data_IF_359258362186
#
_entry.id   IF_359258362186
#
_cell.length_a   1.000
_cell.length_b   1.000
_cell.length_c   1.000
_cell.angle_alpha   90.00
_cell.angle_beta   90.00
_cell.angle_gamma   90.00
#
_symmetry.space_group_name_H-M   'P 1'
#
loop_
_entity.id
_entity.type
_entity.pdbx_description
1 polymer ?
#
# COMPACT_ATOMS: atom_id res chain seq x y z
N UNK A 1 -12.49 41.96 -9.73
CA UNK A 1 -11.00 42.66 -10.05
C UNK A 1 -10.12 41.58 -9.88
N UNK A 2 -10.24 40.11 -9.98
CA UNK A 2 -9.41 38.92 -9.70
C UNK A 2 -8.57 38.64 -11.22
N UNK A 3 -9.01 39.26 -12.19
CA UNK A 3 -8.65 38.61 -13.57
C UNK A 3 -7.49 38.58 -14.01
N UNK A 4 -6.12 39.27 -13.61
CA UNK A 4 -4.73 38.81 -13.75
C UNK A 4 -4.51 37.98 -12.84
N UNK A 5 -4.78 37.81 -11.52
CA UNK A 5 -4.40 37.03 -10.46
C UNK A 5 -4.62 35.55 -10.88
N UNK A 6 -5.64 35.25 -11.91
CA UNK A 6 -6.00 33.57 -11.87
C UNK A 6 -5.21 33.31 -13.00
N UNK A 7 -4.66 34.00 -13.92
CA UNK A 7 -3.80 33.39 -14.79
C UNK A 7 -2.42 32.65 -14.51
N UNK A 8 -2.01 33.76 -13.08
CA UNK A 8 -0.77 32.96 -12.48
C UNK A 8 -1.04 32.04 -11.22
N UNK A 9 -2.11 31.96 -11.37
CA UNK A 9 -2.54 30.87 -10.07
C UNK A 9 -2.90 29.41 -10.75
N UNK A 10 -3.28 29.86 -12.32
CA UNK A 10 -3.46 28.41 -12.71
C UNK A 10 -2.25 28.10 -13.28
N UNK A 11 -1.35 28.61 -13.67
CA UNK A 11 0.47 28.62 -14.13
C UNK A 11 1.01 28.06 -12.67
N UNK A 12 0.93 28.67 -11.72
CA UNK A 12 1.41 28.35 -10.41
C UNK A 12 1.47 26.96 -10.15
N UNK A 13 -0.14 26.46 -10.13
CA UNK A 13 -0.66 24.92 -9.84
C UNK A 13 -0.42 24.12 -10.68
N UNK A 14 -0.08 24.33 -12.21
CA UNK A 14 0.02 23.50 -13.06
C UNK A 14 1.55 23.14 -13.05
N UNK A 15 2.64 23.89 -12.39
CA UNK A 15 3.78 24.00 -12.61
C UNK A 15 3.90 23.10 -11.26
N UNK A 16 3.24 23.12 -10.18
CA UNK A 16 3.77 22.53 -9.24
C UNK A 16 3.34 21.26 -8.97
N UNK A 17 2.13 20.85 -9.90
CA UNK A 17 1.55 19.40 -10.11
C UNK A 17 2.58 18.94 -11.50
N UNK A 18 3.76 19.51 -11.71
CA UNK A 18 4.76 18.87 -12.74
C UNK A 18 4.44 18.97 -13.68
N UNK A 19 3.91 19.62 -14.48
CA UNK A 19 3.31 20.39 -15.55
C UNK A 19 4.64 20.97 -16.54
N UNK A 20 5.49 21.02 -17.67
CA UNK A 20 6.33 22.06 -18.24
C UNK A 20 5.37 23.52 -18.99
N UNK A 21 5.77 24.24 -19.40
CA UNK A 21 5.23 25.00 -19.65
C UNK A 21 4.56 24.72 -21.66
N UNK A 22 5.57 24.21 -22.14
CA UNK A 22 5.32 23.60 -22.72
C UNK A 22 3.97 22.95 -22.91
N UNK A 23 3.32 22.24 -21.67
CA UNK A 23 2.25 21.26 -21.98
C UNK A 23 0.71 22.35 -21.30
N UNK A 24 1.07 23.56 -21.52
CA UNK A 24 0.37 24.09 -21.36
C UNK A 24 -0.60 24.31 -22.67
N UNK A 25 -0.25 24.39 -23.91
CA UNK A 25 -0.68 24.69 -24.97
C UNK A 25 -1.34 22.97 -25.63
N UNK A 26 -1.11 21.97 -24.73
CA UNK A 26 -1.59 20.67 -25.41
C UNK A 26 -3.06 20.97 -25.22
N UNK A 27 -3.61 19.96 -25.89
CA UNK A 27 -4.76 19.07 -25.78
C UNK A 27 -5.18 18.61 -24.52
N UNK A 28 -6.08 18.36 -24.20
CA UNK A 28 -7.16 17.51 -22.77
C UNK A 28 -6.81 16.53 -23.00
N UNK A 29 -7.04 16.15 -24.61
CA UNK A 29 -7.48 14.41 -25.35
C UNK A 29 -6.08 13.77 -25.13
N UNK A 30 -5.15 14.65 -25.70
CA UNK A 30 -3.43 14.27 -25.68
C UNK A 30 -2.68 13.75 -24.60
N UNK A 31 -3.49 14.14 -22.91
CA UNK A 31 -2.68 13.71 -22.05
C UNK A 31 -2.95 12.88 -21.53
N UNK A 32 -2.04 11.77 -21.49
CA UNK A 32 -2.13 10.45 -20.29
C UNK A 32 -2.61 10.59 -19.27
N UNK A 33 -3.53 9.03 -18.98
CA UNK A 33 -4.26 9.08 -17.77
C UNK A 33 -3.55 10.24 -16.27
N UNK A 34 -2.71 9.47 -16.23
CA UNK A 34 -1.92 10.92 -15.01
C UNK A 34 -2.18 12.53 -15.24
N UNK A 35 -1.55 12.48 -16.30
CA UNK A 35 -1.60 13.88 -16.30
C UNK A 35 -3.12 14.24 -16.27
N UNK A 36 -4.18 13.86 -17.09
CA UNK A 36 -5.71 14.01 -16.84
C UNK A 36 -5.98 14.43 -15.28
N UNK A 37 -5.60 13.36 -14.52
CA UNK A 37 -5.93 13.57 -13.06
C UNK A 37 -5.46 14.48 -12.34
N UNK A 38 -4.08 14.53 -12.65
CA UNK A 38 -3.06 15.80 -12.35
C UNK A 38 -4.19 17.25 -12.72
N UNK A 39 -4.31 17.32 -13.71
CA UNK A 39 -4.89 18.41 -14.25
C UNK A 39 -6.73 18.46 -13.74
N UNK A 40 -7.08 17.39 -13.36
CA UNK A 40 -8.37 17.78 -12.26
C UNK A 40 -7.92 18.04 -11.25
N UNK A 41 -7.00 16.99 -10.33
CA UNK A 41 -6.61 18.18 -9.43
C UNK A 41 -6.29 19.76 -9.11
N UNK A 42 -5.84 20.16 -10.03
CA UNK A 42 -5.39 21.48 -10.12
C UNK A 42 -6.62 22.23 -10.12
N UNK A 43 -7.69 21.81 -11.09
CA UNK A 43 -8.91 22.72 -10.99
C UNK A 43 -9.87 22.53 -10.16
N UNK A 44 -10.02 21.35 -8.82
CA UNK A 44 -10.33 21.14 -7.90
C UNK A 44 -9.35 22.34 -6.63
N UNK A 45 -8.60 22.06 -6.76
CA UNK A 45 -7.39 23.04 -6.01
C UNK A 45 -7.73 24.22 -6.16
N UNK A 46 -7.85 25.04 -7.26
CA UNK A 46 -8.44 26.40 -7.98
C UNK A 46 -9.75 26.82 -7.52
N UNK A 47 -10.56 26.17 -7.29
CA UNK A 47 -11.90 26.68 -6.77
C UNK A 47 -12.48 26.78 -5.85
N UNK A 48 -13.15 28.11 -5.56
CA UNK A 48 -13.60 28.44 -4.38
C UNK A 48 -14.70 27.77 -4.00
N UNK A 49 -14.60 26.38 -3.23
CA UNK A 49 -14.91 25.77 -2.60
C UNK A 49 -14.79 26.15 -1.53
N UNK A 50 -15.37 25.91 -0.49
CA UNK A 50 -15.19 26.11 0.85
C UNK A 50 -15.05 24.62 1.78
N UNK A 51 -15.18 23.15 0.96
CA UNK A 51 -14.61 22.19 1.33
C UNK A 51 -14.15 21.23 0.15
N UNK A 52 -13.18 20.72 0.26
CA UNK A 52 -12.77 20.35 -0.60
C UNK A 52 -12.41 18.62 -0.23
N UNK A 53 -12.76 17.62 -1.06
CA UNK A 53 -12.88 16.15 -0.67
C UNK A 53 -12.01 15.35 -2.14
N UNK A 54 -10.88 14.94 -1.60
CA UNK A 54 -9.49 14.43 -2.32
C UNK A 54 -9.52 12.89 -1.37
N UNK A 55 -9.31 12.20 -2.99
CA UNK A 55 -9.30 11.03 -2.70
C UNK A 55 -7.98 10.35 -3.52
N UNK A 56 -6.85 9.65 -2.45
CA UNK A 56 -5.81 9.80 -3.11
C UNK A 56 -5.18 10.27 -3.80
N UNK A 57 -5.13 12.04 -3.50
CA UNK A 57 -4.14 13.01 -4.47
C UNK A 57 -2.74 12.99 -4.77
N UNK A 58 -1.58 11.91 -3.68
CA UNK A 58 -0.72 11.56 -3.98
C UNK A 58 -0.32 11.00 -5.11
N UNK A 59 -1.48 10.19 -5.55
CA UNK A 59 -1.54 8.83 -6.75
C UNK A 59 -0.96 9.60 -8.06
N UNK A 60 0.35 9.56 -8.56
CA UNK A 60 0.89 9.71 -9.63
C UNK A 60 1.41 10.84 -9.52
N UNK A 61 1.75 11.62 -8.38
CA UNK A 61 2.88 12.42 -8.10
C UNK A 61 4.00 12.17 -7.55
N UNK A 62 4.98 13.24 -8.82
CA UNK A 62 6.33 12.51 -8.77
C UNK A 62 6.71 13.57 -7.05
N UNK A 63 7.40 13.47 -6.36
CA UNK A 63 8.06 13.71 -4.93
C UNK A 63 7.91 15.72 -5.01
N UNK A 64 8.19 16.11 -5.80
CA UNK A 64 8.35 17.43 -6.18
C UNK A 64 6.73 18.20 -6.32
N UNK A 65 5.81 17.62 -6.95
CA UNK A 65 4.50 17.78 -6.76
C UNK A 65 3.69 17.33 -5.51
N UNK A 66 4.13 16.27 -4.85
CA UNK A 66 3.56 16.28 -3.46
C UNK A 66 3.63 17.24 -2.90
N UNK A 67 4.99 17.71 -2.52
CA UNK A 67 5.70 18.94 -1.29
C UNK A 67 4.73 20.08 -1.89
N UNK A 68 4.78 20.24 -3.06
CA UNK A 68 3.89 21.34 -3.87
C UNK A 68 2.87 21.25 -3.31
N UNK A 69 1.90 20.22 -2.88
CA UNK A 69 0.79 19.96 -2.75
C UNK A 69 0.29 20.05 -1.44
N UNK A 70 1.58 19.52 -0.52
CA UNK A 70 1.40 19.30 0.68
C UNK A 70 1.38 21.26 1.47
N UNK A 71 2.39 21.89 0.81
CA UNK A 71 2.79 23.22 1.05
C UNK A 71 1.13 24.30 0.60
N UNK A 72 0.53 23.59 -0.44
CA UNK A 72 -0.93 24.39 -1.02
C UNK A 72 -1.97 23.80 0.10
N UNK A 73 -2.01 22.80 0.77
CA UNK A 73 -3.15 22.25 1.30
C UNK A 73 -3.02 23.15 3.17
N UNK A 74 -1.05 23.10 3.23
CA UNK A 74 -1.21 23.90 4.48
C UNK A 74 -1.28 25.35 4.40
N UNK A 75 -1.16 25.99 3.59
CA UNK A 75 -1.60 27.68 3.18
C UNK A 75 -3.38 27.69 2.63
N UNK A 76 -4.23 26.42 2.45
CA UNK A 76 -5.60 26.88 2.04
C UNK A 76 -6.73 26.84 3.27
N UNK A 77 -7.24 28.12 2.95
CA UNK A 77 -8.10 28.60 3.36
C UNK A 77 -9.63 27.69 4.07
N UNK A 78 -9.84 26.63 3.21
CA UNK A 78 -10.72 25.86 2.79
C UNK A 78 -10.96 24.71 3.91
N UNK A 79 -11.69 24.12 3.84
CA UNK A 79 -11.63 22.64 5.00
C UNK A 79 -11.52 22.22 3.71
N UNK A 80 -10.87 20.93 3.92
CA UNK A 80 -10.85 19.57 3.54
C UNK A 80 -11.24 18.25 4.31
N UNK A 81 -11.42 17.32 3.52
CA UNK A 81 -11.11 15.82 3.56
C UNK A 81 -10.22 14.97 3.03
N UNK A 82 -9.18 14.29 3.18
CA UNK A 82 -8.15 13.43 2.62
C UNK A 82 -8.31 12.33 3.03
N UNK A 83 -8.55 11.20 1.82
CA UNK A 83 -8.23 9.77 1.94
C UNK A 83 -7.00 9.62 1.35
N UNK A 84 -5.80 8.79 1.86
CA UNK A 84 -4.97 8.89 1.40
C UNK A 84 -4.06 7.61 2.34
N UNK A 85 -3.25 6.76 1.35
CA UNK A 85 -2.10 5.85 2.09
C UNK A 85 -0.86 6.07 2.44
N UNK A 86 -0.81 7.44 2.48
CA UNK A 86 0.59 8.28 2.33
C UNK A 86 0.59 8.72 3.47
N UNK A 87 0.85 8.09 4.71
CA UNK A 87 1.10 8.43 6.06
C UNK A 87 1.81 9.36 5.81
N UNK A 88 3.04 10.16 5.95
CA UNK A 88 3.75 10.96 5.54
C UNK A 88 2.99 12.27 5.18
N UNK A 89 2.56 12.34 3.98
CA UNK A 89 1.66 12.98 3.92
C UNK A 89 0.46 13.30 5.10
N UNK A 90 -0.23 12.70 5.61
CA UNK A 90 -0.99 12.78 6.41
C UNK A 90 -0.90 13.82 7.40
N UNK A 91 0.38 13.35 7.75
CA UNK A 91 1.34 13.50 8.92
C UNK A 91 1.07 15.14 8.64
N UNK A 92 1.72 15.75 7.66
CA UNK A 92 1.73 16.92 7.50
C UNK A 92 0.85 17.91 7.35
N UNK A 93 -0.43 17.24 6.64
CA UNK A 93 -1.29 18.21 6.26
C UNK A 93 -2.65 18.45 6.78
N UNK A 94 -3.02 17.07 7.72
CA UNK A 94 -3.92 16.97 8.69
C UNK A 94 -3.74 17.23 9.90
N UNK A 95 -5.07 17.47 10.57
CA UNK A 95 -5.06 17.49 12.19
C UNK A 95 -5.74 16.94 13.03
N UNK A 96 -6.72 16.33 11.89
CA UNK A 96 -8.03 15.60 12.88
C UNK A 96 -7.90 13.92 11.73
N UNK A 97 -8.20 13.05 12.60
CA UNK A 97 -8.09 11.62 11.86
C UNK A 97 -9.67 10.93 12.06
N UNK A 98 -10.41 10.09 10.81
CA UNK A 98 -11.79 9.83 10.86
C UNK A 98 -10.99 7.86 10.60
N UNK A 99 -11.06 7.38 11.80
CA UNK A 99 -11.28 5.98 11.61
C UNK A 99 -12.51 5.19 11.29
N UNK A 100 -12.51 4.63 10.53
CA UNK A 100 -14.21 4.06 9.56
C UNK A 100 -13.58 2.58 9.93
N UNK A 101 -14.25 1.99 10.66
CA UNK A 101 -14.41 0.10 10.97
C UNK A 101 -15.68 -0.28 11.42
N UNK A 102 -15.92 -1.78 10.30
CA UNK A 102 -17.34 -2.05 11.04
C UNK A 102 -18.39 -1.14 11.07
N UNK A 103 -18.70 -0.55 9.88
CA UNK A 103 -19.38 0.72 10.30
C UNK A 103 -19.72 2.04 10.93
N UNK A 104 -18.94 1.65 11.80
CA UNK A 104 -18.63 3.04 12.77
C UNK A 104 -17.27 4.16 12.27
N UNK A 105 -17.50 5.22 12.85
CA UNK A 105 -16.91 6.24 12.72
C UNK A 105 -16.19 7.28 14.09
N UNK A 106 -15.00 6.83 14.24
CA UNK A 106 -13.90 7.43 15.19
C UNK A 106 -13.51 8.84 15.11
N UNK A 107 -13.33 9.48 16.20
CA UNK A 107 -12.46 10.80 15.50
C UNK A 107 -11.25 11.22 16.57
N UNK A 108 -9.95 11.22 15.75
CA UNK A 108 -8.84 11.40 16.96
C UNK A 108 -8.50 12.69 16.53
N UNK A 109 -7.82 13.32 17.17
CA UNK A 109 -6.84 14.53 16.78
C UNK A 109 -5.82 14.22 16.69
N UNK A 110 -4.88 15.39 15.74
CA UNK A 110 -4.00 14.67 15.16
C UNK A 110 -3.90 13.72 14.12
N UNK A 111 -2.70 13.94 13.22
CA UNK A 111 -2.30 13.25 11.79
C UNK A 111 -2.21 11.73 12.28
N UNK A 112 -1.64 11.23 11.35
CA UNK A 112 -1.95 9.43 11.14
C UNK A 112 -1.13 9.21 12.75
N UNK A 113 0.11 9.46 12.98
CA UNK A 113 1.04 9.04 13.85
C UNK A 113 0.55 8.97 15.23
N UNK A 114 0.22 10.26 15.26
CA UNK A 114 -1.04 10.74 16.37
C UNK A 114 -1.84 9.56 16.74
N UNK A 115 -3.20 9.32 15.65
CA UNK A 115 -3.95 8.61 15.60
C UNK A 115 -3.33 7.09 15.86
N UNK A 116 -2.58 6.50 15.32
CA UNK A 116 -2.05 5.04 15.44
C UNK A 116 -1.44 5.12 17.01
N UNK A 117 -0.98 6.21 18.22
CA UNK A 117 -0.62 5.93 19.67
C UNK A 117 -1.97 5.82 19.93
N UNK A 118 -2.84 7.04 19.81
CA UNK A 118 -4.05 6.93 20.52
C UNK A 118 -4.98 5.81 20.24
N UNK A 119 -5.32 5.14 19.10
CA UNK A 119 -5.63 3.81 18.62
C UNK A 119 -4.84 2.27 19.47
N UNK A 120 -3.71 2.27 19.99
CA UNK A 120 -3.02 1.44 20.45
C UNK A 120 -3.26 1.21 21.99
N UNK A 121 -3.35 2.83 22.53
CA UNK A 121 -3.71 2.83 23.66
C UNK A 121 -4.92 2.53 24.02
N UNK A 122 -6.29 3.06 23.14
CA UNK A 122 -7.29 2.51 23.38
C UNK A 122 -7.52 0.57 23.09
N UNK A 123 -7.00 0.39 22.13
CA UNK A 123 -7.11 -1.20 21.84
C UNK A 123 -6.50 -1.85 23.21
N UNK A 124 -5.16 -1.43 23.91
CA UNK A 124 -5.13 -2.39 25.31
C UNK A 124 -5.91 -1.82 26.59
N UNK A 125 -6.44 -1.20 26.44
CA UNK A 125 -7.16 -0.94 27.37
C UNK A 125 -8.87 -1.56 27.14
N UNK A 126 -8.87 -1.48 25.86
CA UNK A 126 -10.50 -2.43 25.37
C UNK A 126 -9.82 -3.85 25.65
N UNK A 127 -9.01 -4.45 25.46
CA UNK A 127 -8.42 -6.12 25.78
C UNK A 127 -8.26 -6.21 27.20
N UNK A 128 -7.75 -5.06 27.89
CA UNK A 128 -8.01 -5.07 29.37
C UNK A 128 -9.23 -5.40 29.93
N UNK A 129 -10.19 -4.45 29.60
CA UNK A 129 -11.16 -4.22 29.89
C UNK A 129 -12.22 -5.99 29.80
N UNK A 130 -11.92 -6.41 28.43
CA UNK A 130 -12.65 -7.59 27.98
C UNK A 130 -11.76 -9.06 28.78
N UNK A 131 -10.93 -8.58 29.32
CA UNK A 131 -9.99 -9.45 29.94
C UNK A 131 -10.25 -9.85 31.76
N UNK A 132 -10.80 -9.10 31.65
CA UNK A 132 -11.03 -8.83 33.13
C UNK A 132 -13.06 -8.89 33.49
N UNK A 133 -13.44 -9.03 32.39
CA UNK A 133 -15.04 -8.96 32.00
C UNK A 133 -15.28 -10.35 32.22
N UNK A 134 -14.29 -10.78 30.99
CA UNK A 134 -14.15 -12.14 30.87
C UNK A 134 -13.80 -12.79 32.48
N UNK A 135 -13.39 -12.63 32.93
CA UNK A 135 -12.70 -13.38 34.41
C UNK A 135 -13.33 -13.17 35.57
N UNK A 136 -14.71 -11.76 35.55
CA UNK A 136 -15.49 -12.15 36.28
C UNK A 136 -16.84 -12.79 35.92
N UNK A 137 -17.09 -13.04 34.66
CA UNK A 137 -18.35 -13.73 33.90
C UNK A 137 -17.57 -15.19 34.99
N UNK A 138 -16.66 -16.14 34.39
CA UNK A 138 -16.04 -17.37 34.44
C UNK A 138 -16.06 -17.38 36.12
N UNK A 139 -15.62 -16.24 37.15
CA UNK A 139 -15.87 -16.66 38.78
C UNK A 139 -17.27 -16.30 38.99
N UNK A 140 -18.30 -16.01 38.33
CA UNK A 140 -19.97 -16.02 38.70
C UNK A 140 -19.93 -17.13 38.09
N UNK A 141 -19.73 -17.39 36.90
CA UNK A 141 -20.15 -18.90 36.58
C UNK A 141 -19.91 -20.43 37.92
N UNK A 142 -18.60 -19.98 37.61
CA UNK A 142 -18.09 -20.57 38.66
C UNK A 142 -19.16 -20.62 40.39
N UNK A 143 -19.59 -19.65 40.48
CA UNK A 143 -20.45 -19.57 41.99
C UNK A 143 -21.88 -20.10 41.50
N UNK A 144 -22.93 -19.78 40.41
CA UNK A 144 -23.80 -20.31 40.27
C UNK A 144 -23.56 -21.95 40.00
N UNK A 145 -22.39 -22.25 39.38
CA UNK A 145 -22.37 -24.09 39.29
C UNK A 145 -22.26 -24.70 40.77
N UNK A 146 -21.79 -23.60 41.61
CA UNK A 146 -21.41 -24.57 42.85
C UNK A 146 -22.84 -24.27 43.86
N UNK A 147 -23.46 -23.12 43.40
CA UNK A 147 -24.44 -23.07 44.20
C UNK A 147 -25.70 -24.01 43.79
N UNK A 148 -26.29 -23.99 42.11
CA UNK A 148 -27.06 -25.10 41.92
C UNK A 148 -26.93 -26.47 42.42
N UNK A 149 -25.48 -27.23 42.59
CA UNK A 149 -25.13 -28.72 43.13
C UNK A 149 -25.19 -28.25 44.39
N UNK A 150 -25.64 -27.54 45.63
CA UNK A 150 -25.90 -27.59 47.02
C UNK A 150 -27.64 -27.54 47.06
N UNK A 151 -28.69 -27.17 45.79
CA UNK A 151 -29.72 -27.43 45.74
C UNK A 151 -30.67 -27.31 46.40
N UNK A 152 -30.50 -26.01 47.38
CA UNK A 152 -31.53 -25.56 47.93
C UNK A 152 -32.12 -24.21 47.41
N UNK A 153 -33.38 -24.48 48.16
CA UNK A 153 -33.82 -23.23 47.61
C UNK A 153 -33.67 -21.60 47.78
N UNK A 154 -32.88 -21.60 48.64
CA UNK A 154 -32.33 -20.31 48.88
C UNK A 154 -30.67 -20.28 48.03
N UNK A 155 -30.35 -21.31 47.69
CA UNK A 155 -29.18 -20.89 46.97
C UNK A 155 -29.59 -21.02 45.12
N UNK A 156 -30.62 -21.46 44.91
CA UNK A 156 -31.03 -21.47 43.13
C UNK A 156 -31.78 -19.85 43.04
N UNK A 157 -31.97 -19.73 44.04
CA UNK A 157 -32.52 -17.75 43.86
C UNK A 157 -31.21 -17.17 43.74
N UNK A 158 -30.17 -17.31 44.42
CA UNK A 158 -28.83 -16.61 44.27
C UNK A 158 -28.27 -16.82 43.00
N UNK A 159 -28.14 -18.27 42.64
CA UNK A 159 -27.68 -18.89 41.33
C UNK A 159 -28.26 -17.75 40.07
N UNK A 160 -29.35 -17.33 40.16
CA UNK A 160 -30.36 -17.09 39.11
C UNK A 160 -29.82 -15.55 39.09
N UNK A 161 -30.18 -14.90 40.18
CA UNK A 161 -29.53 -13.54 40.35
C UNK A 161 -28.48 -13.44 39.95
N UNK A 162 -27.57 -13.99 39.98
CA UNK A 162 -25.61 -14.23 39.53
C UNK A 162 -25.73 -14.42 37.94
N UNK A 163 -26.63 -15.59 37.66
CA UNK A 163 -26.90 -15.66 36.24
C UNK A 163 -27.31 -13.99 35.15
N UNK A 164 -28.18 -13.74 36.03
CA UNK A 164 -28.63 -12.34 34.93
C UNK A 164 -27.56 -11.37 35.00
N UNK A 165 -26.55 -11.42 36.40
CA UNK A 165 -25.44 -10.57 36.29
C UNK A 165 -24.72 -10.43 35.16
N UNK A 166 -24.30 -12.23 34.97
CA UNK A 166 -23.68 -12.70 33.73
C UNK A 166 -24.48 -12.52 32.65
N UNK A 167 -25.47 -12.63 32.37
CA UNK A 167 -26.62 -12.03 31.07
C UNK A 167 -26.49 -10.95 30.57
N UNK A 168 -26.11 -9.97 31.91
CA UNK A 168 -25.90 -8.50 31.69
C UNK A 168 -24.48 -8.46 30.79
N UNK A 169 -23.67 -9.04 31.48
CA UNK A 169 -22.22 -8.62 31.44
C UNK A 169 -21.99 -9.05 29.99
N UNK A 170 -22.97 -10.05 29.68
CA UNK A 170 -22.21 -10.68 28.31
C UNK A 170 -23.14 -9.98 26.75
N UNK A 171 -24.00 -9.32 27.62
CA UNK A 171 -24.51 -8.30 26.34
C UNK A 171 -24.09 -6.90 25.86
N UNK A 172 -22.89 -6.66 27.35
CA UNK A 172 -22.53 -5.45 27.13
C UNK A 172 -20.73 -5.59 26.48
N UNK A 173 -20.98 -7.50 26.73
CA UNK A 173 -18.97 -7.23 26.20
C UNK A 173 -19.11 -7.41 24.87
N UNK A 174 -18.12 -6.46 24.64
CA UNK A 174 -17.89 -5.97 23.07
C UNK A 174 -16.21 -6.87 22.97
N UNK A 175 -16.39 -8.14 22.21
CA UNK A 175 -15.06 -8.39 22.24
C UNK A 175 -14.35 -7.16 21.07
N UNK A 176 -12.86 -7.25 21.93
CA UNK A 176 -12.13 -6.03 21.16
C UNK A 176 -11.77 -6.74 19.80
N UNK A 177 -11.68 -5.46 18.52
CA UNK A 177 -11.16 -6.10 17.00
C UNK A 177 -10.04 -6.67 17.40
N UNK A 178 -9.95 -7.83 16.47
CA UNK A 178 -9.12 -8.77 16.18
C UNK A 178 -7.61 -8.10 16.13
N UNK A 179 -6.48 -7.85 16.31
CA UNK A 179 -5.61 -7.07 15.85
C UNK A 179 -5.34 -7.34 14.08
N UNK A 180 -5.37 -6.00 13.54
CA UNK A 180 -5.13 -6.34 12.60
C UNK A 180 -4.24 -6.80 12.35
N UNK A 181 -4.62 -7.98 10.89
CA UNK A 181 -3.72 -9.21 11.01
C UNK A 181 -2.17 -8.55 10.47
N UNK A 182 -1.18 -8.50 11.14
CA UNK A 182 -0.22 -8.10 10.72
C UNK A 182 0.70 -8.88 9.43
N UNK A 183 0.34 -8.19 8.25
CA UNK A 183 0.98 -9.39 7.11
C UNK A 183 2.48 -8.76 7.45
N UNK A 184 3.29 -10.40 7.41
CA UNK A 184 4.61 -10.57 7.86
C UNK A 184 5.41 -11.63 6.65
N UNK A 185 5.84 -11.11 5.71
CA UNK A 185 6.46 -11.94 4.70
C UNK A 185 8.16 -11.80 4.52
N UNK A 186 8.86 -12.27 3.86
CA UNK A 186 10.67 -11.93 3.23
C UNK A 186 10.67 -12.21 2.27
N UNK A 187 11.14 -11.92 1.48
CA UNK A 187 11.84 -12.49 -0.12
C UNK A 187 12.25 -13.70 0.09
N UNK A 188 12.49 -14.38 -0.96
CA UNK A 188 13.19 -15.47 -0.97
C UNK A 188 14.66 -15.34 -1.66
N UNK A 189 15.94 -15.24 -0.50
CA UNK A 189 16.87 -14.81 -1.90
C UNK A 189 17.83 -16.27 -2.72
N UNK A 190 17.98 -16.04 -3.91
CA UNK A 190 19.15 -17.15 -4.22
C UNK A 190 20.17 -16.86 -3.76
N UNK A 191 20.89 -17.96 -3.15
CA UNK A 191 22.12 -17.81 -2.56
C UNK A 191 23.01 -18.05 -4.11
N UNK A 192 24.16 -17.11 -4.32
CA UNK A 192 24.99 -17.38 -5.80
C UNK A 192 24.86 -16.13 -6.34
N UNK A 193 24.95 -15.93 -7.94
CA UNK A 193 25.28 -15.26 -8.68
C UNK A 193 26.95 -14.42 -8.75
N UNK A 194 27.41 -13.71 -9.95
CA UNK A 194 28.01 -13.24 -10.03
C UNK A 194 28.14 -11.59 -8.89
N UNK A 195 29.41 -10.85 -8.91
CA UNK A 195 29.92 -9.81 -8.45
C UNK A 195 29.16 -8.46 -9.16
N UNK A 196 29.24 -8.81 -10.33
CA UNK A 196 28.42 -7.59 -11.22
C UNK A 196 26.98 -8.30 -11.46
N UNK A 197 26.18 -7.34 -10.60
CA UNK A 197 24.68 -8.19 -11.28
C UNK A 197 23.88 -7.22 -12.48
N UNK A 198 24.01 -5.84 -12.08
CA UNK A 198 23.57 -4.93 -13.70
C UNK A 198 24.82 -4.33 -14.49
N UNK A 199 25.13 -4.56 -15.21
CA UNK A 199 25.89 -3.16 -16.10
C UNK A 199 25.23 -2.24 -17.27
N UNK A 200 24.84 -0.84 -17.04
CA UNK A 200 24.49 -0.48 -17.95
C UNK A 200 25.49 0.21 -18.91
N UNK A 201 26.17 0.34 -20.24
CA UNK A 201 26.43 1.49 -20.97
C UNK A 201 26.52 2.24 -21.85
N UNK A 202 26.20 4.00 -21.83
CA UNK A 202 26.08 4.46 -22.53
C UNK A 202 24.74 3.94 -23.43
N UNK A 203 23.64 3.74 -22.59
CA UNK A 203 22.38 2.70 -22.56
C UNK A 203 21.71 3.90 -22.75
N UNK A 204 20.38 4.17 -24.34
CA UNK A 204 19.37 4.95 -24.65
C UNK A 204 19.10 4.64 -25.31
N UNK A 205 17.36 5.14 -25.12
CA UNK A 205 15.75 4.79 -25.87
C UNK A 205 15.12 5.70 -26.30
N UNK A 206 14.58 5.65 -27.78
CA UNK A 206 14.07 6.38 -28.35
C UNK A 206 12.96 5.51 -28.78
N UNK A 207 11.27 6.70 -29.10
CA UNK A 207 10.20 5.88 -29.64
C UNK A 207 10.19 6.66 -30.90
N UNK A 208 10.72 6.67 -32.15
CA UNK A 208 10.61 7.43 -33.52
C UNK A 208 11.37 8.60 -33.61
N UNK A 209 10.99 9.78 -33.22
CA UNK A 209 11.90 10.28 -33.35
C UNK A 209 11.77 11.67 -31.84
N UNK A 210 11.11 10.51 -30.98
CA UNK A 210 10.99 10.94 -29.18
C UNK A 210 11.90 10.20 -28.56
N UNK A 211 13.48 11.08 -27.86
CA UNK A 211 14.55 10.93 -27.42
C UNK A 211 13.57 10.40 -26.08
N UNK A 212 13.51 9.29 -25.14
CA UNK A 212 13.41 9.69 -23.94
C UNK A 212 14.25 9.66 -22.98
N UNK A 213 15.76 8.78 -23.08
CA UNK A 213 17.58 9.46 -22.48
C UNK A 213 18.13 8.30 -23.03
N UNK A 214 19.24 9.23 -23.02
CA UNK A 214 20.73 8.77 -23.77
C UNK A 214 21.72 8.82 -22.34
N UNK A 215 22.81 8.01 -22.95
CA UNK A 215 23.99 8.30 -22.21
C UNK A 215 24.22 7.31 -20.77
N UNK A 216 23.37 6.82 -20.22
CA UNK A 216 22.57 5.85 -18.98
C UNK A 216 24.05 5.07 -19.01
N UNK A 217 25.15 5.53 -17.63
CA UNK A 217 25.83 4.23 -17.33
C UNK A 217 25.46 4.14 -15.85
N UNK A 218 24.93 2.60 -15.48
CA UNK A 218 25.05 2.29 -14.12
C UNK A 218 25.39 0.93 -14.04
N UNK A 219 25.99 0.71 -12.89
CA UNK A 219 26.85 -0.32 -12.31
C UNK A 219 26.48 -0.84 -10.79
N UNK A 220 25.50 -2.03 -10.96
CA UNK A 220 24.75 -2.27 -9.77
C UNK A 220 26.04 -3.85 -9.15
N UNK A 221 26.52 -4.02 -8.37
CA UNK A 221 26.68 -5.28 -7.49
C UNK A 221 26.14 -5.41 -6.17
N UNK A 222 26.61 -6.75 -6.31
CA UNK A 222 26.00 -8.15 -5.60
C UNK A 222 25.48 -6.84 -4.07
N UNK A 223 24.21 -7.46 -3.27
CA UNK A 223 23.63 -6.45 -2.18
C UNK A 223 24.01 -5.51 -2.19
N UNK A 224 23.82 -4.40 -3.38
CA UNK A 224 23.42 -2.99 -3.15
C UNK A 224 21.96 -3.28 -3.36
N UNK A 225 21.23 -1.95 -2.71
CA UNK A 225 20.28 -1.81 -2.76
C UNK A 225 19.94 -0.32 -3.01
N UNK A 226 19.22 -0.11 -4.89
CA UNK A 226 19.59 1.52 -5.38
C UNK A 226 18.45 1.63 -5.65
N UNK A 227 18.14 2.47 -5.27
CA UNK A 227 16.73 3.67 -5.90
C UNK A 227 16.76 4.39 -7.19
N UNK A 228 15.97 3.96 -7.87
CA UNK A 228 16.26 5.02 -9.21
C UNK A 228 15.32 6.84 -8.94
N UNK A 229 15.41 7.55 -8.98
CA UNK A 229 14.64 8.80 -8.73
C UNK A 229 14.36 9.43 -10.16
N UNK A 230 13.29 9.89 -10.53
CA UNK A 230 13.27 11.14 -11.59
C UNK A 230 11.57 11.82 -11.52
N UNK A 231 11.68 12.37 -12.44
CA UNK A 231 10.26 12.87 -12.74
C UNK A 231 9.69 12.24 -13.18
N UNK A 232 8.22 12.17 -13.29
CA UNK A 232 7.40 11.55 -14.23
C UNK A 232 7.46 11.53 -15.59
N UNK A 233 7.51 10.41 -16.19
CA UNK A 233 7.59 10.57 -17.81
C UNK A 233 9.17 10.76 -18.00
N UNK A 234 10.46 10.63 -17.13
CA UNK A 234 11.27 10.81 -17.59
C UNK A 234 12.04 9.16 -18.41
N UNK A 235 11.16 8.17 -18.30
CA UNK A 235 11.60 7.35 -18.90
C UNK A 235 11.76 6.43 -17.77
N UNK A 236 11.74 5.90 -16.40
CA UNK A 236 12.15 5.32 -15.42
C UNK A 236 11.56 3.92 -15.75
N UNK A 237 10.22 3.57 -15.74
CA UNK A 237 9.91 2.36 -16.56
C UNK A 237 10.12 1.76 -17.82
N UNK A 238 10.64 2.76 -18.45
CA UNK A 238 11.52 2.18 -19.88
C UNK A 238 12.89 1.76 -20.01
N UNK A 239 13.83 2.29 -18.75
CA UNK A 239 14.72 1.90 -18.64
C UNK A 239 14.73 0.33 -17.82
N UNK A 240 14.01 0.10 -16.83
CA UNK A 240 13.85 -0.98 -16.26
C UNK A 240 12.95 -2.28 -17.50
N UNK A 241 12.61 -1.57 -18.43
CA UNK A 241 11.94 -2.65 -19.54
C UNK A 241 13.40 -2.99 -20.48
N UNK A 242 14.15 -2.04 -20.77
CA UNK A 242 15.19 -2.03 -21.41
C UNK A 242 16.02 -2.99 -20.38
N UNK A 243 16.53 -2.83 -19.42
CA UNK A 243 17.26 -3.97 -18.24
C UNK A 243 16.74 -5.34 -18.34
N UNK A 244 14.98 -5.40 -18.75
CA UNK A 244 14.51 -6.82 -18.62
C UNK A 244 14.51 -7.38 -20.07
N UNK A 245 15.12 -6.87 -20.74
CA UNK A 245 15.26 -6.93 -22.50
C UNK A 245 13.78 -7.05 -22.79
N UNK A 246 12.83 -6.47 -22.72
CA UNK A 246 11.05 -6.01 -22.51
C UNK A 246 11.20 -5.26 -23.98
N UNK A 247 12.42 -4.58 -23.81
CA UNK A 247 12.69 -3.40 -25.46
C UNK A 247 14.13 -3.24 -25.46
N UNK A 248 14.25 -3.50 -26.53
CA UNK A 248 15.72 -3.45 -27.80
C UNK A 248 16.29 -1.80 -27.12
N UNK A 249 17.45 -1.45 -26.76
CA UNK A 249 17.74 -0.09 -26.63
C UNK A 249 18.28 0.30 -27.74
N UNK A 250 17.37 1.46 -28.13
CA UNK A 250 18.64 2.51 -29.70
C UNK A 250 20.15 2.39 -29.09
N UNK A 251 20.82 2.33 -27.82
CA UNK A 251 22.16 2.99 -27.77
C UNK A 251 22.57 2.14 -26.63
N UNK A 252 24.12 2.11 -26.68
CA UNK A 252 24.53 1.17 -25.97
C UNK A 252 24.08 -0.11 -25.65
N UNK A 253 24.23 -1.07 -24.00
CA UNK A 253 24.45 -2.21 -24.14
C UNK A 253 23.78 -2.65 -22.55
N UNK A 254 23.35 -3.31 -22.56
CA UNK A 254 22.64 -3.31 -20.96
C UNK A 254 22.97 -5.14 -20.96
N UNK A 255 24.14 -5.36 -19.72
CA UNK A 255 24.33 -6.77 -19.35
C UNK A 255 23.90 -7.43 -17.79
N UNK A 256 23.29 -8.24 -18.07
CA UNK A 256 22.98 -8.80 -16.60
C UNK A 256 24.24 -10.01 -16.22
N UNK A 257 24.22 -10.16 -14.83
CA UNK A 257 25.57 -11.12 -14.62
C UNK A 257 25.35 -12.07 -14.58
N UNK A 258 26.28 -13.31 -14.74
CA UNK A 258 25.84 -14.59 -14.73
C UNK A 258 25.10 -14.84 -13.30
N UNK A 259 24.52 -16.11 -13.49
CA UNK A 259 23.33 -16.65 -12.97
C UNK A 259 22.16 -15.51 -11.92
N UNK A 260 22.73 -14.57 -12.30
CA UNK A 260 21.61 -13.56 -11.91
C UNK A 260 19.97 -13.59 -12.25
N UNK A 261 19.30 -14.79 -11.43
CA UNK A 261 17.54 -14.64 -11.20
C UNK A 261 16.94 -13.25 -10.76
N UNK A 262 16.17 -12.82 -11.65
CA UNK A 262 15.52 -11.43 -11.65
C UNK A 262 13.80 -11.25 -10.95
N UNK A 263 13.57 -10.89 -10.15
CA UNK A 263 12.35 -11.13 -9.50
C UNK A 263 11.80 -9.56 -10.26
N UNK A 264 10.73 -9.50 -10.95
CA UNK A 264 10.24 -8.12 -11.33
C UNK A 264 8.78 -8.15 -10.91
N UNK A 265 8.44 -6.47 -9.77
CA UNK A 265 7.29 -6.22 -9.86
C UNK A 265 6.47 -5.03 -10.51
N UNK A 266 5.84 -4.77 -11.50
CA UNK A 266 4.93 -4.61 -12.48
C UNK A 266 3.81 -3.33 -11.84
N UNK A 267 4.14 -2.05 -12.41
CA UNK A 267 3.68 -1.04 -11.91
C UNK A 267 2.04 -1.59 -12.17
N UNK A 268 1.65 -1.85 -13.60
CA UNK A 268 0.75 -2.06 -14.61
C UNK A 268 0.12 -3.36 -13.70
N UNK A 269 0.78 -4.40 -13.24
CA UNK A 269 0.47 -5.29 -12.73
C UNK A 269 -0.52 -6.61 -14.29
N UNK A 270 0.15 -6.45 -15.17
CA UNK A 270 -0.05 -6.86 -16.42
C UNK A 270 0.28 -8.54 -16.40
N UNK A 271 1.19 -9.14 -15.40
CA UNK A 271 1.61 -10.38 -15.18
C UNK A 271 0.06 -11.53 -14.27
N UNK A 272 -0.75 -11.01 -14.32
CA UNK A 272 -1.68 -11.63 -13.76
C UNK A 272 -2.87 -11.92 -14.54
N UNK A 273 -3.40 -13.70 -14.58
CA UNK A 273 -4.14 -13.89 -15.71
C UNK A 273 -5.81 -13.41 -14.85
N UNK A 274 -6.06 -12.29 -15.61
CA UNK A 274 -7.59 -12.18 -15.28
C UNK A 274 -9.33 -13.30 -14.92
N UNK A 275 -8.54 -13.98 -15.63
CA UNK A 275 -9.33 -14.71 -15.79
C UNK A 275 -9.61 -16.25 -14.95
N UNK A 276 -8.53 -16.25 -14.65
CA UNK A 276 -7.82 -17.01 -13.44
C UNK A 276 -8.57 -16.82 -11.52
N UNK A 277 -8.61 -18.02 -11.06
CA UNK A 277 -8.68 -17.50 -9.77
C UNK A 277 -7.38 -17.19 -9.14
N UNK A 278 -6.84 -16.86 -8.02
CA UNK A 278 -5.74 -16.28 -7.12
C UNK A 278 -5.27 -17.21 -6.70
N UNK A 279 -6.02 -18.64 -6.63
CA UNK A 279 -4.98 -19.83 -5.93
C UNK A 279 -4.57 -20.49 -7.49
N UNK A 280 -5.30 -20.61 -8.36
CA UNK A 280 -4.88 -21.21 -9.55
C UNK A 280 -3.81 -20.41 -10.70
N UNK A 281 -3.64 -18.67 -10.27
CA UNK A 281 -2.56 -18.27 -10.74
C UNK A 281 -1.12 -18.71 -9.87
N UNK A 282 -1.64 -18.70 -8.52
CA UNK A 282 -0.09 -18.99 -8.17
C UNK A 282 0.04 -20.82 -8.17
N UNK A 283 -0.84 -21.73 -8.18
CA UNK A 283 -0.72 -22.92 -8.61
C UNK A 283 0.18 -23.20 -10.21
N UNK A 284 -0.63 -22.69 -11.09
CA UNK A 284 0.18 -22.64 -12.41
C UNK A 284 1.62 -22.48 -12.39
N UNK A 285 1.61 -21.11 -11.50
CA UNK A 285 3.27 -20.39 -11.51
C UNK A 285 3.76 -21.41 -10.71
N UNK A 286 3.70 -22.10 -9.62
CA UNK A 286 4.58 -23.16 -8.75
C UNK A 286 3.91 -24.47 -8.47
N UNK A 287 4.02 -25.30 -9.62
CA UNK A 287 3.04 -26.86 -9.84
C UNK A 287 3.94 -27.37 -8.87
N UNK A 288 4.88 -27.33 -8.24
CA UNK A 288 5.62 -28.35 -7.30
C UNK A 288 5.37 -27.95 -5.57
N UNK A 289 4.96 -26.86 -5.57
CA UNK A 289 4.38 -26.66 -4.35
C UNK A 289 2.75 -27.05 -3.78
N UNK A 290 2.90 -27.42 -2.62
CA UNK A 290 1.15 -28.35 -2.16
C UNK A 290 0.51 -27.21 -2.05
N UNK A 291 -1.08 -27.31 -2.34
CA UNK A 291 -2.16 -26.47 -2.18
C UNK A 291 -2.02 -25.98 -0.60
N UNK A 292 -1.62 -26.54 0.75
CA UNK A 292 -1.03 -25.91 1.89
C UNK A 292 -0.34 -24.79 2.02
N UNK A 293 1.14 -25.09 0.97
CA UNK A 293 2.10 -24.04 1.07
C UNK A 293 1.46 -22.45 0.32
N UNK A 294 0.62 -22.86 -0.98
CA UNK A 294 -0.13 -21.99 -1.22
C UNK A 294 -0.93 -20.93 -0.82
N UNK A 295 -1.99 -21.70 0.13
CA UNK A 295 -3.02 -21.37 0.80
C UNK A 295 -2.50 -20.40 1.97
N UNK A 296 -1.13 -21.17 2.55
CA UNK A 296 -0.40 -20.40 3.31
C UNK A 296 0.41 -18.99 2.99
N UNK A 297 0.87 -18.78 2.22
CA UNK A 297 1.48 -17.98 1.31
C UNK A 297 0.34 -16.72 0.94
N UNK A 298 -0.63 -17.06 0.54
CA UNK A 298 -1.81 -16.33 0.61
C UNK A 298 -2.50 -15.74 1.54
N UNK A 299 -2.43 -16.46 2.40
CA UNK A 299 -2.76 -16.11 3.94
C UNK A 299 -2.13 -14.84 4.72
N UNK A 300 -0.66 -15.19 4.36
CA UNK A 300 -0.46 -13.79 4.48
C UNK A 300 -0.31 -12.49 4.22
N UNK A 301 -1.01 -12.76 2.60
CA UNK A 301 -1.37 -11.23 2.34
C UNK A 301 -2.98 -11.01 2.71
N UNK A 302 -3.55 -11.60 3.63
CA UNK A 302 -4.78 -11.41 4.16
C UNK A 302 -5.84 -12.43 2.96
N UNK A 303 -5.43 -13.33 2.46
CA UNK A 303 -6.51 -14.19 1.48
C UNK A 303 -6.75 -15.60 2.11
N UNK A 304 -7.65 -15.36 2.87
CA UNK A 304 -8.14 -16.89 3.29
C UNK A 304 -9.68 -17.37 3.13
N UNK A 305 -10.10 -18.61 3.37
CA UNK A 305 -10.89 -19.29 2.97
C UNK A 305 -11.18 -19.25 2.06
N UNK A 306 -12.65 -18.61 1.55
CA UNK A 306 -13.06 -18.74 0.23
C UNK A 306 -12.63 -17.89 -0.44
N UNK A 307 -11.56 -16.61 -0.08
CA UNK A 307 -11.08 -15.40 -0.86
C UNK A 307 -10.06 -15.91 -1.82
N UNK A 308 -9.45 -17.36 -1.63
CA UNK A 308 -8.46 -17.72 -2.43
C UNK A 308 -8.89 -17.93 -4.20
N UNK A 309 -9.97 -18.56 -4.09
CA UNK A 309 -11.07 -18.58 -5.37
C UNK A 309 -11.97 -17.53 -5.85
N UNK A 310 -11.35 -15.96 -5.79
CA UNK A 310 -11.77 -15.12 -6.05
C UNK A 310 -11.06 -14.65 -7.41
N UNK A 311 -12.31 -14.93 -8.57
CA UNK A 311 -11.26 -14.52 -9.66
C UNK A 311 -10.28 -13.55 -9.94
N UNK A 312 -9.69 -13.22 -10.23
CA UNK A 312 -8.50 -11.68 -10.33
C UNK A 312 -9.51 -11.15 -10.73
N UNK A 313 -10.10 -10.82 -11.88
CA UNK A 313 -11.06 -10.10 -12.41
C UNK A 313 -11.66 -9.15 -11.45
N UNK A 314 -11.87 -9.67 -10.45
CA UNK A 314 -13.13 -9.20 -9.66
C UNK A 314 -12.29 -8.32 -8.51
N UNK A 315 -11.28 -8.65 -8.00
CA UNK A 315 -10.05 -7.93 -7.15
C UNK A 315 -10.16 -6.40 -7.17
N UNK A 316 -10.32 -5.73 -6.48
CA UNK A 316 -9.41 -4.28 -6.25
C UNK A 316 -8.21 -3.93 -6.60
N UNK A 317 -7.57 -3.38 -6.96
CA UNK A 317 -6.37 -2.70 -7.60
C UNK A 317 -4.87 -3.45 -6.45
N UNK A 318 -5.30 -2.72 -5.10
CA UNK A 318 -4.78 -3.23 -3.74
C UNK A 318 -4.79 -4.68 -3.60
N UNK A 319 -5.97 -5.35 -3.91
CA UNK A 319 -5.78 -6.74 -3.96
C UNK A 319 -5.11 -7.65 -5.04
N UNK A 320 -5.01 -7.52 -6.33
CA UNK A 320 -4.09 -7.27 -7.44
C UNK A 320 -2.37 -7.55 -6.86
N UNK A 321 -2.19 -6.24 -6.59
CA UNK A 321 -0.85 -5.92 -5.91
C UNK A 321 -0.36 -7.00 -4.41
N UNK A 322 -1.20 -7.46 -3.68
CA UNK A 322 -0.69 -8.17 -2.87
C UNK A 322 -0.86 -9.45 -3.35
N UNK A 323 -1.54 -10.17 -4.46
CA UNK A 323 -1.62 -11.22 -5.23
C UNK A 323 -0.28 -11.37 -5.80
N UNK A 324 0.24 -10.29 -6.29
CA UNK A 324 1.43 -10.46 -7.47
C UNK A 324 3.03 -10.36 -5.76
N UNK A 325 2.72 -9.56 -5.24
CA UNK A 325 3.53 -9.65 -3.82
C UNK A 325 3.90 -10.73 -3.69
N UNK A 326 2.50 -11.76 -3.47
CA UNK A 326 2.43 -13.10 -3.08
C UNK A 326 3.24 -14.46 -3.47
N UNK A 327 3.44 -13.43 -5.20
CA UNK A 327 3.70 -14.61 -6.24
C UNK A 327 5.60 -14.50 -6.78
N UNK A 328 5.85 -13.17 -6.28
CA UNK A 328 7.01 -12.69 -5.94
C UNK A 328 7.94 -13.22 -4.86
N UNK A 329 7.21 -13.24 -4.16
CA UNK A 329 7.70 -13.58 -2.44
C UNK A 329 8.17 -15.30 -2.60
N UNK A 330 7.36 -16.31 -3.14
CA UNK A 330 7.33 -17.77 -3.24
C UNK A 330 8.50 -17.83 -4.23
N UNK A 331 9.44 -16.68 -5.41
CA UNK A 331 10.21 -17.16 -6.02
C UNK A 331 11.43 -16.61 -5.40
N UNK A 332 12.50 -17.82 -5.38
CA UNK A 332 13.95 -17.18 -4.93
C UNK A 332 14.44 -16.37 -5.81
N UNK A 333 14.88 -15.17 -5.99
CA UNK A 333 15.75 -14.29 -6.76
C UNK A 333 16.91 -13.49 -5.70
N UNK A 334 17.88 -13.36 -7.12
CA UNK A 334 18.93 -12.58 -5.71
C UNK A 334 19.08 -11.35 -6.73
N UNK A 335 18.11 -10.72 -7.69
CA UNK A 335 18.05 -9.35 -8.29
C UNK A 335 16.56 -9.14 -8.05
N UNK A 336 16.29 -7.81 -7.42
CA UNK A 336 14.94 -7.60 -7.38
C UNK A 336 14.49 -6.01 -7.93
N UNK A 337 13.72 -6.17 -9.11
CA UNK A 337 13.37 -5.09 -9.47
C UNK A 337 11.79 -4.78 -9.20
N UNK A 338 11.95 -3.37 -8.94
CA UNK A 338 10.23 -2.77 -8.61
C UNK A 338 9.80 -1.20 -9.23
N UNK A 339 8.89 -1.22 -9.72
CA UNK A 339 8.39 -0.42 -10.65
C UNK A 339 7.23 0.59 -9.87
N UNK A 340 7.25 1.62 -9.01
CA UNK A 340 6.70 2.46 -8.12
C UNK A 340 5.59 1.00 -6.99
N UNK A 341 6.60 0.38 -6.44
CA UNK A 341 5.63 -1.00 -5.54
C UNK A 341 4.35 -0.62 -4.22
N UNK A 342 5.08 0.62 -3.84
CA UNK A 342 4.04 1.42 -3.16
C UNK A 342 2.57 1.55 -3.37
N UNK A 343 2.56 1.56 -4.70
CA UNK A 343 0.91 2.48 -5.44
C UNK A 343 0.33 1.24 -5.14
N UNK A 344 -1.15 1.99 -5.06
CA UNK A 344 -2.22 1.32 -4.88
C UNK A 344 -2.01 -0.09 -3.48
N UNK A 345 -1.05 0.22 -3.01
CA UNK A 345 -1.16 -0.70 -1.26
C UNK A 345 -1.83 0.51 -0.17
N UNK A 346 -2.91 -0.46 0.38
CA UNK A 346 -2.98 0.07 1.76
C UNK A 346 -1.46 0.54 2.98
N UNK A 347 -2.06 1.04 3.89
CA UNK A 347 -0.90 1.32 4.70
C UNK A 347 -0.55 0.16 5.28
N UNK A 348 -0.97 -1.17 5.90
CA UNK A 348 -0.75 -1.91 6.43
C UNK A 348 0.00 -2.48 5.64
N UNK A 349 -0.42 -2.84 4.25
CA UNK A 349 0.70 -3.43 2.62
C UNK A 349 1.83 -2.69 2.98
N UNK A 350 1.96 -1.59 2.66
CA UNK A 350 2.79 -0.76 2.74
C UNK A 350 4.48 -1.19 3.75
N UNK A 351 3.59 -0.87 4.70
CA UNK A 351 4.63 -1.52 5.95
C UNK A 351 4.92 -3.03 6.08
N UNK A 352 4.65 -3.70 5.76
CA UNK A 352 4.88 -5.18 5.47
C UNK A 352 5.83 -5.01 3.78
N UNK A 353 5.71 -4.24 2.97
CA UNK A 353 6.54 -4.22 1.81
C UNK A 353 7.83 -3.86 2.61
N UNK A 354 8.10 -2.35 3.26
CA UNK A 354 8.83 -1.71 3.59
C UNK A 354 9.68 -2.69 4.47
N UNK A 355 9.31 -3.79 5.33
CA UNK A 355 9.62 -4.71 6.36
C UNK A 355 10.48 -5.46 5.65
N UNK A 356 9.46 -6.30 4.91
CA UNK A 356 10.23 -7.57 4.12
C UNK A 356 11.54 -6.98 2.75
N UNK A 357 11.49 -5.80 2.34
CA UNK A 357 12.74 -5.19 1.24
C UNK A 357 13.86 -4.95 2.34
N UNK A 358 13.61 -3.78 3.97
CA UNK A 358 14.44 -3.93 4.38
C UNK A 358 15.31 -5.34 4.83
N UNK A 359 14.34 -6.49 4.95
CA UNK A 359 14.96 -7.97 5.34
C UNK A 359 15.79 -8.45 4.71
N UNK A 360 15.72 -8.15 3.35
CA UNK A 360 16.05 -8.81 1.87
C UNK A 360 17.54 -8.25 1.89
N UNK A 361 18.52 -9.44 2.30
CA UNK A 361 19.68 -9.38 1.85
C UNK A 361 20.32 -9.63 0.43
N UNK A 362 19.81 -9.73 -0.56
CA UNK A 362 20.15 -9.32 -2.09
C UNK A 362 20.13 -8.18 -2.85
N UNK A 363 20.89 -8.36 -4.27
CA UNK A 363 20.83 -7.11 -4.56
C UNK A 363 18.54 -6.28 -5.39
N UNK A 364 18.80 -5.07 -5.45
CA UNK A 364 17.56 -4.70 -5.61
C UNK A 364 17.92 -3.07 -6.58
N UNK A 365 16.83 -2.87 -7.17
CA UNK A 365 16.39 -1.52 -7.89
C UNK A 365 14.67 -1.64 -8.33
N UNK A 366 14.84 -0.26 -7.15
CA UNK A 366 13.22 0.59 -6.81
C UNK A 366 13.49 1.34 -7.68
N UNK A 367 12.35 1.84 -7.88
CA UNK A 367 11.84 2.84 -8.60
C UNK A 367 10.56 3.49 -7.88
N UNK A 368 10.63 5.09 -7.68
CA UNK A 368 10.11 5.30 -7.14
C UNK A 368 9.35 6.98 -7.41
#
# INVERSE_FOLDING_TARGET
>A
LDGYQYRSRIRSALIGLGFSEEDFEKRVDSLSGGQKTRVSLGRILLSDANLLLLDEPTNHLDIESVEWLESFLQSCKASFIVISHDRYFLDKVTNRTFEMENGRLRTYTGGYSEYVKQREIERKTEERSYANTMREIERLEGIVEQQRRWNREKNIKTAESKQKVIDKLEKTLVKPSADPEDIRFTFRSLPGGGQDVLITENLGMSFGDRKIFSGCNAHIVKGEKVFLLGSNGCGKTTFIKDVLGLYEPTEGEVRIGANIEIGYYDQIQENLDMDKTIFDELHDTYPNMTQTEIRNALAVFLFKGEDVFKEIRKLSGGERARVELAKLMLKPVNFLIMDEPTNHLDIDSREALEKALAGYDASMLMVS
#
